data_IF_656989231848
#
_entry.id   IF_656989231848
#
_cell.length_a   1.000
_cell.length_b   1.000
_cell.length_c   1.000
_cell.angle_alpha   90.00
_cell.angle_beta   90.00
_cell.angle_gamma   90.00
#
_symmetry.space_group_name_H-M   'P 1'
#
loop_
_entity.id
_entity.type
_entity.pdbx_description
1 polymer ?
#
# COMPACT_ATOMS: atom_id res chain seq x y z
N UNK A 1 5.90 7.06 22.91
CA UNK A 1 5.91 5.60 22.39
C UNK A 1 6.45 5.60 21.20
N UNK A 2 7.09 4.45 20.70
CA UNK A 2 7.44 4.61 18.61
C UNK A 2 6.20 3.56 18.91
N UNK A 3 5.10 3.79 17.71
CA UNK A 3 4.45 3.01 16.76
C UNK A 3 5.01 1.87 16.32
N UNK A 4 4.66 0.49 16.35
CA UNK A 4 4.80 -0.88 16.15
C UNK A 4 5.27 -0.97 14.68
N UNK A 5 5.82 -1.83 13.89
CA UNK A 5 6.08 -2.46 12.86
C UNK A 5 4.89 -3.27 12.83
N UNK A 6 3.62 -3.46 11.89
CA UNK A 6 3.27 -4.59 11.91
C UNK A 6 3.38 -5.69 11.11
N UNK A 7 3.44 -7.17 11.23
CA UNK A 7 3.41 -7.85 10.33
C UNK A 7 2.38 -9.12 10.73
N UNK A 8 1.68 -9.79 9.41
CA UNK A 8 0.98 -10.72 9.70
C UNK A 8 1.33 -11.83 10.17
N UNK A 9 0.41 -12.63 11.37
CA UNK A 9 0.96 -13.81 12.12
C UNK A 9 1.15 -15.12 11.30
N UNK A 10 0.54 -14.55 9.79
CA UNK A 10 0.82 -15.61 8.91
C UNK A 10 2.67 -15.91 8.44
N UNK A 11 3.20 -14.64 8.28
CA UNK A 11 4.91 -14.64 8.56
C UNK A 11 5.59 -16.03 8.58
N UNK A 12 5.62 -16.57 10.51
CA UNK A 12 6.33 -17.10 11.03
C UNK A 12 6.28 -18.35 10.41
N UNK A 13 4.76 -18.47 10.41
CA UNK A 13 4.02 -19.95 9.65
C UNK A 13 4.14 -20.39 8.35
N UNK A 14 4.23 -19.72 7.49
CA UNK A 14 5.24 -19.63 6.49
C UNK A 14 6.07 -19.44 6.10
N UNK A 15 7.00 -18.82 6.22
CA UNK A 15 8.52 -18.27 6.19
C UNK A 15 9.41 -18.27 7.68
N UNK A 16 9.02 -19.42 8.31
CA UNK A 16 10.16 -19.38 9.70
C UNK A 16 11.41 -19.00 9.57
N UNK A 17 12.33 -19.52 9.04
CA UNK A 17 13.60 -18.86 9.21
C UNK A 17 13.43 -17.23 8.91
N UNK A 18 12.81 -16.45 7.72
CA UNK A 18 12.91 -15.61 7.35
C UNK A 18 12.10 -14.31 8.34
N UNK A 19 10.99 -14.96 8.97
CA UNK A 19 10.67 -14.29 10.05
C UNK A 19 11.59 -14.44 11.71
N UNK A 20 12.07 -15.31 11.41
CA UNK A 20 13.30 -14.97 12.85
C UNK A 20 14.21 -14.51 12.61
N UNK A 21 14.82 -14.22 11.56
CA UNK A 21 15.60 -13.38 10.56
C UNK A 21 15.31 -11.71 11.53
N UNK A 22 13.86 -11.68 10.73
CA UNK A 22 13.74 -10.34 10.46
C UNK A 22 13.68 -9.39 12.05
N UNK A 23 12.52 -10.87 12.88
CA UNK A 23 12.77 -10.18 14.34
C UNK A 23 13.94 -9.82 15.32
N UNK A 24 14.45 -11.00 14.77
CA UNK A 24 15.81 -10.93 15.80
C UNK A 24 16.35 -9.14 15.43
N UNK A 25 16.67 -8.93 14.44
CA UNK A 25 17.23 -8.04 14.02
C UNK A 25 16.33 -6.53 14.70
N UNK A 26 15.30 -6.65 14.25
CA UNK A 26 14.06 -5.49 14.53
C UNK A 26 14.52 -5.62 16.07
N UNK A 27 14.32 -6.78 16.89
CA UNK A 27 14.87 -6.66 18.51
C UNK A 27 16.08 -6.11 19.02
N UNK A 28 17.38 -6.31 18.01
CA UNK A 28 18.57 -5.83 18.60
C UNK A 28 18.78 -4.44 18.30
N UNK A 29 17.88 -3.64 17.23
CA UNK A 29 17.95 -2.61 16.88
C UNK A 29 16.52 -1.65 17.91
N UNK A 30 15.83 -2.19 19.28
CA UNK A 30 15.23 -1.50 20.03
C UNK A 30 13.60 -1.16 19.03
N UNK A 31 13.42 -1.68 17.83
CA UNK A 31 12.49 -1.23 16.65
C UNK A 31 10.96 -2.30 17.15
N UNK A 32 10.09 -1.78 17.72
CA UNK A 32 8.94 -2.33 17.94
C UNK A 32 8.01 -2.92 16.88
N UNK A 33 7.87 -4.18 17.23
CA UNK A 33 6.74 -4.84 16.11
C UNK A 33 5.77 -5.63 17.03
N UNK A 34 4.58 -5.67 16.34
CA UNK A 34 3.63 -6.74 16.28
C UNK A 34 3.22 -7.55 15.59
N UNK A 35 2.69 -8.74 15.70
CA UNK A 35 2.03 -9.73 15.09
C UNK A 35 0.14 -9.28 14.47
N UNK A 36 -0.43 -9.60 13.44
CA UNK A 36 -1.86 -9.63 13.40
C UNK A 36 -2.14 -10.25 13.07
N UNK A 37 -3.72 -10.51 13.96
CA UNK A 37 -4.45 -12.32 13.78
C UNK A 37 -5.35 -11.58 12.63
N UNK A 38 -5.58 -13.14 11.70
CA UNK A 38 -6.77 -12.92 10.91
C UNK A 38 -6.68 -12.42 9.51
N UNK A 39 -4.94 -11.78 9.56
CA UNK A 39 -4.56 -11.74 8.20
C UNK A 39 -4.91 -12.81 7.23
N UNK A 40 -5.26 -12.99 5.71
CA UNK A 40 -5.47 -13.98 4.82
C UNK A 40 -4.16 -14.07 4.28
N UNK A 41 -3.45 -12.90 3.89
CA UNK A 41 -2.10 -13.00 2.95
C UNK A 41 -1.08 -12.41 4.19
N UNK A 42 0.24 -12.32 3.42
CA UNK A 42 1.31 -11.68 4.06
C UNK A 42 1.67 -10.13 3.78
N UNK A 43 0.58 -10.06 2.57
CA UNK A 43 1.31 -8.80 1.58
C UNK A 43 0.01 -7.04 2.75
N UNK A 44 0.94 -7.21 3.95
CA UNK A 44 0.49 -6.36 4.90
C UNK A 44 0.28 -4.91 4.64
N UNK A 45 1.32 -4.57 3.93
CA UNK A 45 1.04 -2.90 2.69
C UNK A 45 0.36 -2.80 2.25
N UNK A 46 -0.55 -3.81 1.65
CA UNK A 46 -1.65 -3.43 0.66
C UNK A 46 -3.03 -2.97 1.21
N UNK A 47 -3.17 -3.95 2.40
CA UNK A 47 -4.22 -3.81 3.21
C UNK A 47 -4.69 -2.99 4.52
N UNK A 48 -3.66 -2.68 4.75
CA UNK A 48 -3.31 -1.79 6.04
C UNK A 48 -4.21 -0.14 5.88
N UNK A 49 -4.17 0.65 6.72
CA UNK A 49 -4.76 2.01 6.36
C UNK A 49 -3.41 2.64 6.11
N UNK A 50 -3.27 3.90 5.05
CA UNK A 50 -2.39 4.61 4.44
C UNK A 50 -2.22 5.44 5.58
N UNK A 51 -1.23 5.93 6.02
CA UNK A 51 -0.70 7.05 6.93
C UNK A 51 -0.45 8.59 6.23
N UNK A 52 -1.16 9.44 6.47
CA UNK A 52 -1.41 10.92 5.54
C UNK A 52 -0.01 11.29 6.04
N UNK A 53 0.41 12.60 5.55
CA UNK A 53 1.37 13.43 5.89
C UNK A 53 1.18 14.61 7.08
N UNK A 54 -0.68 14.61 7.56
CA UNK A 54 -0.75 15.04 9.06
C UNK A 54 -0.80 13.67 10.05
N UNK A 55 -0.34 12.46 9.24
CA UNK A 55 -0.57 11.57 10.75
C UNK A 55 -2.08 10.41 10.60
N UNK A 56 -3.03 11.37 10.05
CA UNK A 56 -4.05 10.39 10.23
C UNK A 56 -4.07 8.96 9.19
N UNK A 57 -5.03 8.10 9.65
CA UNK A 57 -4.85 7.10 9.02
C UNK A 57 -6.55 6.70 8.15
N UNK A 58 -6.02 6.59 6.82
CA UNK A 58 -7.57 6.35 5.46
C UNK A 58 -6.63 4.60 4.98
N UNK A 59 -8.24 3.68 5.06
CA UNK A 59 -8.54 2.68 5.05
C UNK A 59 -8.85 2.69 3.61
N UNK A 60 -8.96 2.17 2.42
CA UNK A 60 -8.93 1.62 1.15
C UNK A 60 -9.87 0.34 1.14
N UNK A 61 -10.46 0.56 0.26
CA UNK A 61 -11.25 -1.15 -0.15
C UNK A 61 -9.80 -1.65 -0.82
N UNK A 62 -9.79 -2.92 -0.25
CA UNK A 62 -8.81 -4.14 -0.75
C UNK A 62 -9.11 -5.49 -1.78
N UNK A 63 -9.87 -4.71 -2.86
CA UNK A 63 -9.95 -5.94 -4.32
C UNK A 63 -9.49 -5.80 -5.32
N UNK A 64 -8.57 -6.21 -4.96
CA UNK A 64 -7.87 -6.17 -6.65
C UNK A 64 -8.09 -7.10 -7.21
N UNK A 65 -8.18 -7.01 -8.75
CA UNK A 65 -8.56 -7.52 -9.87
C UNK A 65 -7.17 -8.36 -9.58
N UNK A 66 -6.06 -8.69 -9.64
CA UNK A 66 -4.87 -9.87 -9.80
C UNK A 66 -5.95 -10.75 -8.22
N UNK A 67 -6.14 -10.45 -7.59
CA UNK A 67 -7.17 -11.34 -6.27
C UNK A 67 -8.49 -11.82 -7.01
N UNK A 68 -8.99 -11.50 -8.18
CA UNK A 68 -10.45 -12.01 -8.44
C UNK A 68 -10.45 -12.93 -8.27
N UNK A 69 -9.48 -14.00 -8.80
CA UNK A 69 -10.00 -15.65 -8.69
C UNK A 69 -9.69 -16.03 -7.19
N UNK A 70 -9.66 -15.60 -6.34
CA UNK A 70 -8.41 -15.62 -5.06
C UNK A 70 -8.88 -15.13 -3.85
N UNK A 71 -10.43 -14.66 -3.88
CA UNK A 71 -11.09 -14.16 -2.85
C UNK A 71 -10.74 -14.07 -1.35
N UNK A 72 -9.98 -15.36 -1.05
CA UNK A 72 -10.07 -16.07 0.20
C UNK A 72 -8.62 -15.62 0.95
N UNK A 73 -7.67 -14.84 0.00
CA UNK A 73 -6.90 -13.83 0.12
C UNK A 73 -6.90 -12.99 0.48
N UNK A 74 -7.93 -12.25 0.34
CA UNK A 74 -8.11 -10.47 0.96
C UNK A 74 -8.93 -10.39 1.95
N UNK A 75 -7.85 -9.62 2.62
CA UNK A 75 -7.83 -8.86 4.34
C UNK A 75 -8.73 -8.11 4.29
N UNK A 76 -10.02 -8.33 5.23
CA UNK A 76 -10.68 -6.86 5.29
C UNK A 76 -10.32 -6.50 6.40
N UNK A 77 -9.49 -5.35 5.89
CA UNK A 77 -8.94 -4.36 7.06
C UNK A 77 -10.28 -4.27 8.04
N UNK A 78 -11.37 -3.07 7.82
CA UNK A 78 -12.46 -2.84 8.52
C UNK A 78 -13.11 -3.78 9.18
N UNK A 79 -13.21 -5.21 8.57
CA UNK A 79 -13.83 -6.63 9.42
C UNK A 79 -12.77 -7.37 10.50
N UNK A 80 -11.82 -7.73 9.84
CA UNK A 80 -10.68 -8.51 10.26
C UNK A 80 -9.58 -7.76 10.99
N UNK A 81 -9.23 -6.76 11.22
CA UNK A 81 -8.54 -6.04 11.37
C UNK A 81 -8.80 -4.99 12.59
N UNK A 82 -9.22 -3.98 12.15
CA UNK A 82 -10.20 -2.55 12.78
C UNK A 82 -10.39 -2.90 14.13
N UNK A 83 -11.05 -3.76 14.36
CA UNK A 83 -11.71 -4.36 15.98
C UNK A 83 -10.51 -4.54 17.21
N UNK A 84 -9.46 -5.19 16.68
CA UNK A 84 -8.63 -5.40 17.27
C UNK A 84 -7.46 -4.29 17.34
N UNK A 85 -7.31 -3.53 16.99
CA UNK A 85 -6.48 -2.24 16.85
C UNK A 85 -7.15 -1.18 17.07
N UNK A 86 -8.32 -0.80 17.58
CA UNK A 86 -8.96 0.41 17.47
C UNK A 86 -8.17 1.88 17.68
N UNK A 87 -7.97 1.65 15.61
CA UNK A 87 -7.48 2.62 15.85
C UNK A 87 -8.22 4.02 15.43
N UNK A 88 -8.51 4.63 15.21
CA UNK A 88 -8.90 6.18 14.84
C UNK A 88 -8.59 6.40 13.00
N UNK A 89 -9.62 5.43 12.10
CA UNK A 89 -9.50 5.40 10.47
C UNK A 89 -10.29 6.24 9.51
N UNK A 90 -10.28 7.16 9.05
CA UNK A 90 -11.08 6.97 7.56
C UNK A 90 -11.36 6.12 6.94
N UNK A 91 -12.43 5.75 6.29
CA UNK A 91 -13.00 4.51 5.82
C UNK A 91 -13.13 5.46 4.24
N UNK A 92 -12.45 4.92 3.25
CA UNK A 92 -13.09 5.42 1.70
C UNK A 92 -13.45 3.74 1.16
N UNK A 93 -14.44 4.14 0.38
CA UNK A 93 -14.63 2.94 -0.78
C UNK A 93 -13.95 2.84 -2.04
N UNK A 94 -12.72 3.55 -2.65
CA UNK A 94 -12.06 3.69 -3.35
C UNK A 94 -11.13 2.51 -3.36
N UNK A 95 -11.40 1.77 -4.79
CA UNK A 95 -9.91 0.45 -4.36
C UNK A 95 -8.91 0.54 -4.57
N UNK A 96 -7.83 0.45 -3.71
CA UNK A 96 -6.70 1.29 -3.93
C UNK A 96 -6.12 0.34 -2.50
N UNK A 97 -4.88 -0.21 -3.51
CA UNK A 97 -3.68 -0.95 -2.45
C UNK A 97 -2.75 -0.28 -1.40
N UNK A 98 -2.29 -0.65 -0.57
CA UNK A 98 -1.67 0.53 -0.01
C UNK A 98 0.19 0.42 -0.92
N UNK A 99 0.24 -0.48 -1.30
CA UNK A 99 1.45 -0.53 -2.01
C UNK A 99 1.54 0.06 -3.24
N UNK A 100 0.14 1.09 -3.72
CA UNK A 100 0.15 1.92 -5.10
C UNK A 100 0.39 3.06 -4.59
N UNK A 101 0.88 3.54 -2.95
CA UNK A 101 0.60 4.67 -2.58
C UNK A 101 1.98 5.36 -2.18
N UNK A 102 3.05 5.90 -2.78
CA UNK A 102 4.12 6.21 -2.36
C UNK A 102 3.82 7.93 -2.30
N UNK A 103 4.35 8.31 -0.81
CA UNK A 103 4.23 9.26 -0.26
C UNK A 103 5.84 9.84 -0.41
N UNK A 104 5.88 11.49 -0.94
CA UNK A 104 7.24 12.23 -0.40
C UNK A 104 7.25 12.87 0.59
N UNK A 105 8.90 12.57 0.76
CA UNK A 105 9.03 12.70 2.62
C UNK A 105 8.21 13.96 3.12
N UNK A 106 7.97 14.92 2.71
CA UNK A 106 7.14 16.10 3.43
C UNK A 106 5.49 15.45 3.44
N UNK A 107 5.26 14.33 2.52
CA UNK A 107 3.74 14.19 2.74
C UNK A 107 3.11 14.61 1.59
N UNK A 108 3.58 15.76 1.33
CA UNK A 108 2.79 16.87 0.29
C UNK A 108 2.22 16.09 -1.13
N UNK A 109 3.22 15.34 -1.85
CA UNK A 109 2.99 14.53 -3.13
C UNK A 109 2.58 13.13 -2.65
N UNK A 110 2.30 12.76 -3.61
CA UNK A 110 1.74 11.26 -3.57
C UNK A 110 2.11 10.79 -4.83
N UNK A 111 2.88 9.90 -5.39
CA UNK A 111 2.72 9.00 -6.56
C UNK A 111 1.56 7.60 -6.54
N UNK A 112 0.80 7.39 -7.94
CA UNK A 112 -0.47 6.33 -7.77
C UNK A 112 0.01 6.29 -9.18
N UNK A 113 -0.30 4.58 -9.20
CA UNK A 113 0.03 4.16 -10.67
C UNK A 113 -1.67 4.57 -11.08
N UNK A 114 -1.77 4.01 -12.61
CA UNK A 114 -2.86 4.32 -13.50
C UNK A 114 -3.85 3.40 -13.44
N UNK A 115 -3.43 1.88 -12.69
CA UNK A 115 -3.79 1.19 -12.40
C UNK A 115 -5.23 1.51 -11.17
N UNK A 116 -5.28 2.70 -10.48
CA UNK A 116 -6.60 2.59 -9.53
C UNK A 116 -7.62 3.35 -10.27
N UNK A 117 -7.49 3.46 -12.00
CA UNK A 117 -8.49 4.15 -12.55
C UNK A 117 -9.35 2.73 -13.54
N UNK A 118 -8.63 1.46 -13.49
CA UNK A 118 -9.23 0.22 -13.58
C UNK A 118 -9.58 -0.37 -12.68
N UNK A 119 -9.15 -0.35 -11.64
CA UNK A 119 -9.50 -0.41 -10.30
C UNK A 119 -11.11 -0.25 -10.14
N UNK A 120 -11.23 0.98 -10.36
CA UNK A 120 -12.58 2.17 -9.91
C UNK A 120 -13.31 2.57 -11.16
N UNK A 121 -13.52 1.89 -11.84
CA UNK A 121 -14.24 2.28 -13.12
C UNK A 121 -15.35 2.91 -13.11
N UNK A 122 -16.28 3.16 -12.50
CA UNK A 122 -17.16 3.70 -11.62
C UNK A 122 -16.96 5.49 -11.51
N UNK A 123 -16.03 5.45 -11.07
CA UNK A 123 -15.78 7.19 -11.20
C UNK A 123 -15.16 7.63 -12.37
N UNK A 124 -15.30 9.07 -12.66
CA UNK A 124 -14.81 9.93 -13.70
C UNK A 124 -13.42 10.21 -13.16
N UNK A 125 -12.17 9.65 -13.98
CA UNK A 125 -10.74 9.98 -13.34
C UNK A 125 -10.32 11.00 -12.85
N UNK A 126 -10.73 12.59 -13.38
CA UNK A 126 -10.75 13.23 -12.44
C UNK A 126 -11.08 13.78 -11.22
N UNK A 127 -12.87 13.02 -11.14
CA UNK A 127 -12.86 12.89 -9.86
C UNK A 127 -12.41 12.35 -8.84
N UNK A 128 -11.87 11.44 -9.05
CA UNK A 128 -11.02 9.72 -8.27
C UNK A 128 -9.76 10.74 -7.63
N UNK A 129 -9.30 11.40 -9.25
CA UNK A 129 -8.00 11.72 -8.38
C UNK A 129 -7.72 13.03 -7.55
N UNK A 130 -9.27 13.86 -7.82
CA UNK A 130 -9.50 14.68 -6.78
C UNK A 130 -9.88 14.03 -5.31
N UNK A 131 -11.03 12.91 -5.30
CA UNK A 131 -10.87 12.72 -3.84
C UNK A 131 -9.58 11.60 -3.55
N UNK A 132 -9.12 11.50 -4.22
CA UNK A 132 -7.54 10.90 -3.35
C UNK A 132 -6.68 11.46 -2.78
N UNK A 133 -6.76 13.06 -3.85
CA UNK A 133 -6.06 14.03 -3.05
C UNK A 133 -6.72 14.81 -1.59
N UNK A 134 -7.67 15.01 -1.72
CA UNK A 134 -8.69 15.26 -0.36
C UNK A 134 -8.27 13.94 1.08
N UNK A 135 -8.55 12.85 0.53
CA UNK A 135 -8.19 11.73 1.39
C UNK A 135 -6.66 11.05 1.77
N UNK A 136 -5.89 11.64 1.22
CA UNK A 136 -4.61 11.64 1.34
C UNK A 136 -3.86 12.76 1.62
N UNK A 137 -4.25 13.97 1.73
CA UNK A 137 -3.71 14.89 1.99
C UNK A 137 -2.36 15.37 1.25
N UNK A 138 -2.50 15.28 -0.20
CA UNK A 138 -1.94 15.62 -1.10
C UNK A 138 -1.32 15.84 -2.62
N UNK A 139 -0.77 16.36 -3.16
CA UNK A 139 -0.95 15.93 -4.75
C UNK A 139 -0.79 14.99 -5.36
N UNK A 140 -1.50 14.45 -6.10
CA UNK A 140 -1.79 13.23 -6.63
C UNK A 140 -1.25 12.88 -8.00
N UNK A 141 0.24 12.30 -7.44
CA UNK A 141 1.01 12.35 -9.19
C UNK A 141 0.63 10.96 -9.61
N UNK A 142 -0.52 10.94 -11.15
CA UNK A 142 -0.21 9.70 -11.83
C UNK A 142 0.82 8.76 -12.60
N UNK A 143 1.46 7.62 -12.21
CA UNK A 143 2.31 7.15 -12.81
C UNK A 143 1.52 6.22 -14.16
N UNK A 144 2.37 5.74 -15.46
CA UNK A 144 1.56 4.95 -15.94
C UNK A 144 2.37 3.53 -15.91
N UNK A 145 1.88 2.34 -15.31
CA UNK A 145 1.84 1.06 -14.23
C UNK A 145 3.00 0.05 -15.59
N UNK A 146 3.84 -0.73 -14.95
CA UNK A 146 4.05 -1.85 -15.96
C UNK A 146 2.96 -2.96 -16.09
N UNK A 147 3.00 -3.47 -17.42
CA UNK A 147 1.82 -4.12 -18.48
C UNK A 147 2.44 -5.44 -17.44
N UNK A 148 3.72 -5.55 -17.58
CA UNK A 148 4.94 -6.63 -17.02
C UNK A 148 4.40 -7.16 -15.71
N UNK A 149 3.78 -6.18 -14.84
CA UNK A 149 4.09 -6.09 -13.60
C UNK A 149 2.42 -6.79 -13.32
N UNK A 150 1.73 -7.91 -12.32
CA UNK A 150 0.66 -8.49 -11.75
C UNK A 150 -0.09 -7.01 -11.39
N UNK A 151 0.87 -6.55 -10.39
CA UNK A 151 0.15 -5.48 -9.22
C UNK A 151 -0.03 -4.60 -10.07
N UNK A 152 1.30 -3.79 -10.63
CA UNK A 152 1.00 -2.69 -11.08
C UNK A 152 1.54 -1.94 -10.56
N UNK A 153 2.07 -1.91 -8.92
CA UNK A 153 2.28 -1.33 -8.09
C UNK A 153 3.05 0.29 -8.17
N UNK A 154 2.68 1.23 -7.50
CA UNK A 154 3.75 2.36 -7.58
C UNK A 154 4.93 2.48 -6.97
N UNK A 155 4.94 1.50 -5.64
CA UNK A 155 6.24 0.79 -4.79
C UNK A 155 7.08 0.19 -5.60
N UNK A 156 6.39 -0.80 -6.91
CA UNK A 156 7.76 -1.26 -7.19
C UNK A 156 8.26 -0.80 -8.65
N UNK A 157 7.89 0.67 -8.94
CA UNK A 157 8.26 1.48 -9.87
C UNK A 157 9.26 2.70 -9.38
N UNK A 158 8.90 3.12 -8.78
CA UNK A 158 9.15 4.67 -8.13
C UNK A 158 9.56 4.95 -6.50
N UNK A 159 10.38 5.46 -6.04
CA UNK A 159 10.27 6.29 -4.79
C UNK A 159 11.12 7.71 -4.67
N UNK A 160 10.74 8.09 -4.21
CA UNK A 160 10.89 9.48 -3.62
C UNK A 160 12.26 9.43 -2.60
N UNK A 161 13.33 10.33 -3.38
CA UNK A 161 14.63 10.13 -2.50
C UNK A 161 14.31 11.83 -1.88
N UNK A 162 13.93 12.72 -2.10
CA UNK A 162 13.30 14.00 -1.68
C UNK A 162 11.96 14.46 -2.20
N UNK A 163 11.46 15.96 -1.83
CA UNK A 163 10.44 16.24 -2.37
C UNK A 163 10.18 16.43 -3.84
N UNK A 164 11.01 16.67 -4.92
CA UNK A 164 11.52 17.11 -5.80
C UNK A 164 12.50 15.70 -6.63
N UNK A 165 12.65 14.93 -5.82
CA UNK A 165 13.46 13.60 -6.89
C UNK A 165 13.03 12.55 -6.55
N UNK A 166 12.68 11.84 -7.29
CA UNK A 166 11.98 10.31 -7.90
C UNK A 166 13.32 9.50 -8.47
N UNK A 167 13.51 8.47 -7.34
CA UNK A 167 14.38 7.18 -8.19
C UNK A 167 13.05 6.32 -9.18
N UNK A 168 13.48 6.05 -10.09
CA UNK A 168 12.93 5.12 -11.16
C UNK A 168 13.34 4.05 -11.31
N UNK A 169 12.74 2.58 -12.03
CA UNK A 169 13.54 1.65 -12.63
C UNK A 169 13.57 2.04 -14.24
N UNK A 170 14.86 1.51 -14.52
CA UNK A 170 14.86 2.03 -15.79
C UNK A 170 14.22 0.40 -16.68
N UNK A 171 13.14 0.96 -17.99
CA UNK A 171 13.05 -0.32 -18.26
C UNK A 171 13.29 -0.88 -19.36
N UNK A 172 14.11 -2.28 -19.22
CA UNK A 172 14.76 -2.56 -20.41
C UNK A 172 13.92 -2.18 -21.71
N UNK A 173 14.64 -2.47 -22.69
CA UNK A 173 13.97 -1.73 -23.94
C UNK A 173 12.82 -2.67 -24.69
N UNK A 174 12.68 -4.12 -23.79
CA UNK A 174 11.99 -4.69 -24.37
C UNK A 174 11.07 -5.47 -23.04
N UNK A 175 10.55 -4.49 -22.45
CA UNK A 175 9.31 -4.25 -21.46
C UNK A 175 8.72 -3.22 -21.74
N UNK A 176 7.83 -2.98 -22.79
CA UNK A 176 7.11 -1.66 -23.39
C UNK A 176 6.06 -0.82 -22.66
N UNK A 177 6.87 0.23 -22.62
CA UNK A 177 5.75 1.46 -22.01
C UNK A 177 5.66 1.98 -23.60
N UNK A 178 4.38 1.55 -23.82
CA UNK A 178 3.97 2.35 -24.88
C UNK A 178 3.58 3.57 -24.63
N UNK A 179 4.42 4.46 -25.45
CA UNK A 179 4.55 6.32 -25.76
C UNK A 179 3.09 6.17 -26.30
#
# INVERSE_FOLDING_TARGET
MSTPIYFPALLPMLYPTDAETLFTALTAHDVPYALLDGTRDIWVRDFMPVRTGSAQLVSFLYEPCYLKNDPDLRTDFRKDLAPQLGLPVTYSNINLDGGNVVFSPSGARVLVSDRVFSENPEYPSAALVHELSELLEAEVIVLPSLKSDMTGHADGMARFLDDRTVLCNRPLSSCGFEQ
#
